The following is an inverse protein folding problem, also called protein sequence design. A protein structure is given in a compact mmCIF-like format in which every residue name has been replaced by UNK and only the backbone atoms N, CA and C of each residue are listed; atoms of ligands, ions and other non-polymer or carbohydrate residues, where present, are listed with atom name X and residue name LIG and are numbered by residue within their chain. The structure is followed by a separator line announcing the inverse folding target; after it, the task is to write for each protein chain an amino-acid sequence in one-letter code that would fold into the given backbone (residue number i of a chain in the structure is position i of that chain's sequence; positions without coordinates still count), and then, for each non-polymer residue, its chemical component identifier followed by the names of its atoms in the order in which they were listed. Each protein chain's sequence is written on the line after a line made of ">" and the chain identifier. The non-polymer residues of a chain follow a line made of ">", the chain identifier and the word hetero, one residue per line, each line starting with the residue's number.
data_IF_936140532791
#
_entry.id   IF_936140532791
#
_cell.length_a   1.000
_cell.length_b   1.000
_cell.length_c   1.000
_cell.angle_alpha   90.00
_cell.angle_beta   90.00
_cell.angle_gamma   90.00
#
_symmetry.space_group_name_H-M   'P 1'
#
loop_
_entity.id
_entity.type
_entity.pdbx_description
1 polymer ?
#
# COMPACT_ATOMS: atom_id res chain seq x y z
N UNK A 1 -4.12 10.25 -6.58
CA UNK A 1 -4.91 9.33 -6.42
C UNK A 1 -6.11 9.49 -5.65
N UNK A 2 -7.03 9.09 -6.45
CA UNK A 2 -8.48 9.30 -6.03
C UNK A 2 -9.18 8.17 -5.20
N UNK A 3 -10.08 8.98 -4.64
CA UNK A 3 -10.80 7.72 -3.29
C UNK A 3 -11.21 6.73 -3.95
N UNK A 4 -12.02 6.65 -4.92
CA UNK A 4 -13.21 5.72 -5.86
C UNK A 4 -11.71 4.48 -6.34
N UNK A 5 -10.47 5.01 -6.44
CA UNK A 5 -9.65 4.03 -7.16
C UNK A 5 -9.17 3.16 -6.04
N UNK A 6 -9.09 3.86 -5.03
CA UNK A 6 -8.48 2.72 -3.75
C UNK A 6 -9.55 2.49 -3.17
N UNK A 7 -11.17 2.53 -3.15
CA UNK A 7 -12.07 1.60 -2.95
C UNK A 7 -11.79 0.49 -3.75
N UNK A 8 -11.91 0.74 -5.13
CA UNK A 8 -12.28 -0.46 -5.84
C UNK A 8 -10.95 -1.61 -6.01
N UNK A 9 -9.64 -0.81 -5.43
CA UNK A 9 -8.28 -1.36 -4.95
C UNK A 9 -8.91 -2.95 -3.67
N UNK A 10 -9.49 -1.91 -2.78
CA UNK A 10 -9.83 -2.43 -1.52
C UNK A 10 -10.89 -3.56 -1.45
N UNK A 11 -11.34 -3.52 -2.68
CA UNK A 11 -12.44 -4.71 -3.39
C UNK A 11 -12.18 -5.78 -3.91
N UNK A 12 -10.53 -5.53 -4.07
CA UNK A 12 -9.93 -6.62 -5.07
C UNK A 12 -8.73 -7.49 -4.33
N UNK A 13 -8.85 -6.86 -3.47
CA UNK A 13 -7.61 -7.26 -2.08
C UNK A 13 -8.68 -8.26 -1.00
N UNK A 14 -8.19 -9.03 -0.20
CA UNK A 14 -7.97 -10.12 0.50
C UNK A 14 -7.31 -9.85 1.80
N UNK A 15 -6.57 -9.16 1.28
CA UNK A 15 -5.82 -8.35 2.57
C UNK A 15 -6.10 -7.05 3.04
N UNK A 16 -5.19 -6.07 3.62
CA UNK A 16 -5.56 -5.20 3.66
C UNK A 16 -5.17 -3.32 3.36
N UNK A 17 -6.05 -2.83 2.89
CA UNK A 17 -6.06 -1.48 2.52
C UNK A 17 -5.70 -0.45 3.14
N UNK A 18 -4.69 -0.02 3.82
CA UNK A 18 -4.62 1.24 4.36
C UNK A 18 -4.32 2.57 3.79
N UNK A 19 -5.50 3.61 3.89
CA UNK A 19 -5.25 4.32 2.89
C UNK A 19 -5.02 5.88 3.95
N UNK A 20 -4.98 7.24 3.41
CA UNK A 20 -4.34 8.21 4.61
C UNK A 20 -4.97 8.61 5.13
N UNK A 21 -6.71 8.32 5.15
CA UNK A 21 -7.59 8.31 5.69
C UNK A 21 -8.20 7.21 7.00
N UNK A 22 -7.21 6.12 6.85
CA UNK A 22 -7.04 5.00 7.99
C UNK A 22 -6.80 5.76 9.28
N UNK A 23 -7.45 4.98 10.71
CA UNK A 23 -6.56 5.18 11.77
C UNK A 23 -5.05 4.55 11.82
N UNK A 24 -4.88 3.44 11.20
CA UNK A 24 -3.47 2.23 10.98
C UNK A 24 -2.56 3.53 10.17
N UNK A 25 -2.87 4.60 9.16
CA UNK A 25 -2.28 4.84 8.55
C UNK A 25 -0.72 5.63 8.81
N UNK A 26 -0.70 6.30 10.17
CA UNK A 26 0.94 6.53 10.55
C UNK A 26 1.41 5.46 11.06
N UNK A 27 1.16 4.67 11.50
CA UNK A 27 1.52 3.35 12.22
C UNK A 27 2.27 2.22 10.88
N UNK A 28 1.25 1.91 10.03
CA UNK A 28 1.73 1.50 8.67
C UNK A 28 2.58 1.86 7.68
N UNK A 29 2.95 3.10 7.68
CA UNK A 29 3.75 3.62 6.81
C UNK A 29 5.18 4.25 7.29
N UNK A 30 5.43 4.00 8.59
CA UNK A 30 6.49 3.94 9.45
C UNK A 30 7.86 2.46 9.02
N UNK A 31 8.57 2.94 8.41
CA UNK A 31 9.91 1.84 8.30
C UNK A 31 11.25 1.74 9.76
N UNK A 32 11.66 0.85 9.48
CA UNK A 32 12.54 0.72 10.26
C UNK A 32 13.81 2.20 10.49
N UNK A 33 14.18 2.65 8.86
CA UNK A 33 15.08 3.53 9.27
C UNK A 33 13.75 4.95 9.68
N UNK A 34 13.78 5.55 10.67
CA UNK A 34 12.94 6.60 11.01
C UNK A 34 13.40 7.96 10.59
N UNK A 35 14.40 8.21 9.90
CA UNK A 35 14.50 9.25 8.98
C UNK A 35 13.65 9.51 8.04
N UNK A 36 13.16 7.94 7.61
CA UNK A 36 12.46 8.21 6.29
C UNK A 36 10.82 8.41 6.59
N UNK A 37 10.22 9.30 6.39
CA UNK A 37 9.14 10.10 6.34
C UNK A 37 8.16 10.27 5.12
N UNK A 38 7.93 9.28 4.46
CA UNK A 38 7.18 8.65 2.87
C UNK A 38 5.25 8.65 3.53
N UNK A 39 4.78 9.64 2.77
CA UNK A 39 3.61 9.32 2.80
C UNK A 39 2.32 9.20 1.44
N UNK A 40 2.83 7.63 1.37
CA UNK A 40 2.01 6.58 0.56
C UNK A 40 0.88 7.27 0.33
N UNK A 41 -0.10 6.94 -0.77
CA UNK A 41 -1.72 7.45 -1.07
C UNK A 41 -2.04 5.69 -0.68
N UNK A 42 -2.03 4.76 -0.40
CA UNK A 42 -2.04 3.66 0.40
C UNK A 42 -0.91 2.41 0.24
N UNK A 43 -1.62 1.97 1.54
CA UNK A 43 -0.44 0.35 1.95
C UNK A 43 -1.25 -0.62 1.54
N UNK A 44 -0.70 -1.52 0.93
CA UNK A 44 -1.24 -2.51 0.86
C UNK A 44 -0.57 -3.97 1.45
N UNK A 45 -1.57 -4.30 2.47
CA UNK A 45 -0.94 -5.65 2.81
C UNK A 45 -1.36 -6.95 2.37
N UNK A 46 -0.46 -7.44 1.52
CA UNK A 46 -0.74 -8.77 0.85
C UNK A 46 -1.16 -9.90 1.96
N UNK A 47 -2.23 -10.98 1.62
CA UNK A 47 -2.71 -12.34 2.35
C UNK A 47 -2.38 -13.02 1.57
N UNK A 48 -1.99 -13.05 0.45
CA UNK A 48 -1.67 -14.50 -0.74
C UNK A 48 -0.95 -13.67 -2.44
N UNK A 49 -0.82 -14.29 -2.94
CA UNK A 49 0.34 -13.82 -4.29
C UNK A 49 -1.55 -12.80 -5.24
N UNK A 50 -2.50 -13.43 -5.05
CA UNK A 50 -3.32 -12.70 -5.83
C UNK A 50 -3.50 -11.47 -5.42
N UNK A 51 -3.45 -10.94 -4.41
CA UNK A 51 -3.34 -9.61 -3.60
C UNK A 51 -2.26 -9.04 -4.13
N UNK A 52 -0.97 -9.54 -4.66
CA UNK A 52 0.24 -8.76 -5.13
C UNK A 52 0.07 -8.40 -6.25
N UNK A 53 -0.76 -9.64 -7.24
CA UNK A 53 -0.62 -9.22 -8.57
C UNK A 53 -1.69 -8.27 -9.05
N UNK A 54 -2.90 -8.33 -7.74
CA UNK A 54 -3.67 -7.58 -8.19
C UNK A 54 -3.00 -5.52 -7.52
N UNK A 55 -2.51 -5.26 -6.51
CA UNK A 55 -1.76 -4.57 -6.07
C UNK A 55 -0.72 -4.02 -7.37
N UNK A 56 -0.06 -4.67 -8.14
CA UNK A 56 0.91 -4.47 -8.50
C UNK A 56 0.13 -4.34 -10.38
N UNK A 57 -0.41 -5.06 -10.32
CA UNK A 57 -1.32 -4.48 -11.70
C UNK A 57 -2.38 -3.08 -11.85
N UNK A 58 -3.06 -2.56 -10.52
CA UNK A 58 -3.50 -1.94 -10.01
C UNK A 58 -2.13 -0.22 -10.16
N UNK A 59 -1.31 -0.45 -9.52
CA UNK A 59 -0.15 0.37 -10.07
C UNK A 59 0.42 0.94 -10.99
N UNK A 60 0.00 -0.12 -11.93
CA UNK A 60 0.46 -0.16 -13.52
C UNK A 60 -0.72 1.10 -14.14
N UNK A 61 -1.39 0.21 -13.54
CA UNK A 61 -3.15 1.06 -14.62
C UNK A 61 -3.56 2.72 -13.88
N UNK A 62 -2.89 2.93 -12.68
CA UNK A 62 -2.97 4.13 -12.28
C UNK A 62 -2.05 5.12 -12.53
N UNK A 63 -0.76 4.72 -12.82
CA UNK A 63 0.93 5.24 -13.09
C UNK A 63 1.45 5.62 -11.91
N UNK A 64 1.53 5.12 -11.08
CA UNK A 64 1.57 4.77 -9.62
C UNK A 64 3.36 4.17 -9.36
N UNK A 65 3.68 5.08 -8.56
CA UNK A 65 5.00 4.56 -7.82
C UNK A 65 4.89 3.38 -7.14
N UNK A 66 5.72 2.50 -7.33
CA UNK A 66 5.70 1.59 -6.36
C UNK A 66 6.75 1.26 -5.48
N UNK A 67 6.33 1.20 -3.60
CA UNK A 67 7.21 0.65 -3.12
C UNK A 67 7.31 -0.77 -2.86
N UNK A 68 8.07 -1.90 -2.19
CA UNK A 68 7.51 -3.06 -2.17
C UNK A 68 8.38 -3.12 -0.69
N UNK A 69 7.92 -3.64 0.51
CA UNK A 69 8.08 -3.79 1.64
C UNK A 69 8.25 -4.98 2.30
N UNK A 70 9.18 -5.82 2.62
CA UNK A 70 9.39 -7.48 3.00
C UNK A 70 9.47 -7.29 4.68
N UNK A 71 10.29 -7.91 5.17
CA UNK A 71 10.68 -8.44 6.79
C UNK A 71 11.27 -7.24 7.32
N UNK A 72 11.48 -6.00 6.71
CA UNK A 72 11.81 -4.61 7.31
C UNK A 72 12.96 -4.71 7.51
N UNK A 73 14.08 -5.25 6.94
CA UNK A 73 15.58 -5.22 7.16
C UNK A 73 15.94 -3.73 6.04
N UNK A 74 15.60 -3.51 5.16
CA UNK A 74 15.87 -2.66 3.61
C UNK A 74 15.40 -1.44 4.34
N UNK A 75 16.20 0.05 4.17
CA UNK A 75 15.83 1.14 4.55
C UNK A 75 15.45 1.76 2.82
#
# INVERSE_FOLDING_TARGET
>A
MNEEKLTALSQTIKGTVITAGSPDYDSARKVYNGMIDRHPSAIVRCANVTDVQNAVRFAREADISVAIRGGGHNG
#
